data_IF_429653732955
#
_entry.id   IF_429653732955
#
_cell.length_a   1.000
_cell.length_b   1.000
_cell.length_c   1.000
_cell.angle_alpha   90.00
_cell.angle_beta   90.00
_cell.angle_gamma   90.00
#
_symmetry.space_group_name_H-M   'P 1'
#
loop_
_entity.id
_entity.type
_entity.pdbx_description
1 polymer ?
#
# COMPACT_ATOMS: atom_id res chain seq x y z
N UNK A 1 -8.39 -10.52 -2.08
CA UNK A 1 -7.72 -9.46 -1.07
C UNK A 1 -7.35 -8.48 -0.69
N UNK A 2 -7.82 -8.45 0.44
CA UNK A 2 -7.59 -6.50 1.36
C UNK A 2 -5.87 -6.71 1.90
N UNK A 3 -6.03 -5.09 1.63
CA UNK A 3 -4.54 -4.43 1.75
C UNK A 3 -5.10 -3.83 3.27
N UNK A 4 -4.54 -3.23 3.99
CA UNK A 4 -4.64 -2.46 5.04
C UNK A 4 -2.95 -1.85 5.21
N UNK A 5 -3.40 -0.51 5.07
CA UNK A 5 -1.93 0.54 5.09
C UNK A 5 -2.05 1.44 6.87
N UNK A 6 -1.03 1.69 7.57
CA UNK A 6 -1.31 2.06 8.40
C UNK A 6 0.52 2.75 8.69
N UNK A 7 0.60 4.15 9.63
CA UNK A 7 1.66 4.81 9.98
C UNK A 7 1.81 3.95 11.59
N UNK A 8 3.02 4.34 12.20
CA UNK A 8 3.61 3.49 13.39
C UNK A 8 3.25 4.62 14.61
N UNK A 9 3.08 4.39 15.40
CA UNK A 9 3.06 5.53 16.36
C UNK A 9 4.34 5.25 17.12
N UNK A 10 5.17 6.43 17.10
CA UNK A 10 6.43 6.66 17.90
C UNK A 10 7.87 6.33 17.35
N UNK A 11 7.73 6.36 15.46
CA UNK A 11 8.56 5.95 14.68
C UNK A 11 9.15 7.56 14.28
N UNK A 12 10.08 8.59 14.57
CA UNK A 12 10.36 9.09 13.94
C UNK A 12 11.20 9.19 12.74
N UNK A 13 10.65 9.17 11.43
CA UNK A 13 10.61 9.61 9.83
C UNK A 13 9.45 8.95 8.80
N UNK A 14 9.66 10.10 8.16
CA UNK A 14 8.57 9.85 6.94
C UNK A 14 8.23 8.59 6.51
N UNK A 15 8.41 7.30 6.70
CA UNK A 15 8.69 6.36 6.01
C UNK A 15 8.37 5.20 6.54
N UNK A 16 7.25 5.32 7.64
CA UNK A 16 7.12 4.19 8.71
C UNK A 16 5.99 3.87 8.21
N UNK A 17 5.60 3.61 7.18
CA UNK A 17 4.29 3.08 7.19
C UNK A 17 4.37 1.72 6.90
N UNK A 18 3.38 0.83 7.76
CA UNK A 18 2.73 -0.50 7.17
C UNK A 18 2.32 -0.67 6.86
N UNK A 19 2.57 -2.23 6.28
CA UNK A 19 1.22 -2.75 4.82
C UNK A 19 0.79 -4.13 5.37
N UNK A 20 -0.42 -4.43 5.51
CA UNK A 20 -0.61 -5.71 6.14
C UNK A 20 -1.93 -6.08 4.58
N UNK A 21 -2.06 -7.43 4.70
CA UNK A 21 -2.47 -7.84 3.68
C UNK A 21 -3.38 -9.29 4.27
N UNK A 22 -4.17 -9.31 3.89
CA UNK A 22 -5.37 -10.19 4.17
C UNK A 22 -6.18 -10.94 3.50
N UNK A 23 -7.26 -11.96 3.72
CA UNK A 23 -7.84 -12.53 2.66
C UNK A 23 -9.23 -11.90 3.21
N UNK A 24 -9.75 -11.63 3.91
CA UNK A 24 -11.05 -10.76 4.63
C UNK A 24 -10.58 -9.66 5.38
N UNK A 25 -11.67 -8.55 5.48
CA UNK A 25 -11.58 -7.39 5.67
C UNK A 25 -11.99 -7.36 6.78
N UNK A 26 -12.51 -8.49 7.54
CA UNK A 26 -12.39 -8.50 8.68
C UNK A 26 -11.26 -9.11 9.81
N UNK A 27 -10.46 -9.68 9.24
CA UNK A 27 -9.38 -10.26 10.18
C UNK A 27 -8.33 -8.35 10.41
N UNK A 28 -8.61 -7.48 9.02
CA UNK A 28 -8.02 -6.35 9.19
C UNK A 28 -8.43 -5.60 9.79
N UNK A 29 -9.27 -5.73 10.43
CA UNK A 29 -10.11 -4.95 11.71
C UNK A 29 -9.91 -5.58 12.54
N UNK A 30 -10.15 -6.81 12.76
CA UNK A 30 -9.18 -6.98 14.04
C UNK A 30 -7.34 -6.92 14.52
N UNK A 31 -6.81 -7.19 13.27
CA UNK A 31 -5.40 -6.51 13.27
C UNK A 31 -5.45 -5.02 14.05
N UNK A 32 -5.88 -3.73 13.39
CA UNK A 32 -6.33 -2.46 13.48
C UNK A 32 -6.63 -2.40 14.94
N UNK A 33 -7.53 -3.19 15.48
CA UNK A 33 -7.98 -2.42 16.83
C UNK A 33 -6.90 -3.58 18.13
N UNK A 34 -6.45 -4.70 17.32
CA UNK A 34 -5.25 -5.21 18.52
C UNK A 34 -4.05 -4.34 18.41
N UNK A 35 -3.86 -3.53 17.18
CA UNK A 35 -2.42 -2.48 17.66
C UNK A 35 -3.31 -1.03 17.40
N UNK A 36 -4.46 -0.76 17.72
CA UNK A 36 -4.15 0.88 18.05
C UNK A 36 -4.02 1.71 18.70
N UNK A 37 -3.24 0.65 19.88
CA UNK A 37 -2.60 1.88 20.72
C UNK A 37 -0.85 2.44 20.21
N UNK A 38 -0.52 1.36 19.17
CA UNK A 38 0.28 1.60 18.26
C UNK A 38 0.76 1.72 16.41
N UNK A 39 -0.31 2.22 16.10
CA UNK A 39 -0.89 2.41 15.07
C UNK A 39 -1.79 3.69 14.49
N UNK A 40 -1.60 4.51 13.90
CA UNK A 40 -2.86 5.39 12.99
C UNK A 40 -2.86 5.84 11.90
N UNK A 41 -3.66 6.32 11.17
CA UNK A 41 -4.04 6.81 9.92
C UNK A 41 -4.57 5.18 8.86
N UNK A 42 -5.59 4.43 9.87
CA UNK A 42 -5.52 3.01 9.07
C UNK A 42 -6.41 3.06 7.67
N UNK A 43 -5.70 2.74 6.91
CA UNK A 43 -6.77 2.33 5.39
C UNK A 43 -7.05 1.26 4.85
N UNK A 44 -8.01 0.73 4.53
CA UNK A 44 -8.61 -0.76 4.20
C UNK A 44 -8.65 -0.39 3.09
N UNK A 45 -8.06 -1.28 1.97
CA UNK A 45 -8.71 -1.39 0.56
C UNK A 45 -8.46 -2.79 0.20
N UNK A 46 -9.78 -3.14 -0.90
CA UNK A 46 -9.71 -4.36 -1.30
C UNK A 46 -8.51 -4.07 -2.92
N UNK A 47 -7.79 -5.34 -2.67
CA UNK A 47 -6.71 -5.41 -3.99
C UNK A 47 -7.44 -5.84 -5.07
N UNK A 48 -8.08 -5.07 -6.02
CA UNK A 48 -8.82 -5.13 -7.37
C UNK A 48 -7.35 -5.27 -8.11
N UNK A 49 -7.27 -6.89 -9.12
CA UNK A 49 -6.27 -6.95 -9.69
C UNK A 49 -6.41 -6.06 -10.82
N UNK A 50 -7.40 -5.36 -11.22
CA UNK A 50 -7.69 -4.40 -12.59
C UNK A 50 -6.96 -3.20 -12.04
N UNK A 51 -5.47 -2.93 -11.13
CA UNK A 51 -4.73 -1.89 -11.00
C UNK A 51 -3.47 -1.94 -11.24
N UNK A 52 -3.01 -3.31 -11.49
CA UNK A 52 -2.06 -3.24 -12.63
C UNK A 52 -2.42 -2.88 -14.64
N UNK A 53 -2.67 -1.54 -14.23
CA UNK A 53 -2.46 -0.63 -15.61
C UNK A 53 -0.70 -0.66 -15.72
N UNK A 54 -0.24 -1.63 -16.49
CA UNK A 54 0.79 -1.73 -16.88
C UNK A 54 1.17 -0.19 -18.23
N UNK A 55 1.66 0.30 -17.21
CA UNK A 55 2.44 1.34 -18.03
C UNK A 55 2.94 0.75 -19.63
N UNK A 56 2.26 0.97 -20.72
CA UNK A 56 2.95 0.30 -21.82
C UNK A 56 4.23 0.91 -22.13
N UNK A 57 5.55 -0.26 -21.97
CA UNK A 57 6.96 0.20 -22.25
C UNK A 57 7.24 0.45 -23.30
N UNK A 58 6.33 0.96 -24.18
CA UNK A 58 6.47 2.12 -25.73
C UNK A 58 6.90 3.48 -25.29
N UNK A 59 6.84 4.24 -24.06
CA UNK A 59 7.43 4.81 -23.80
C UNK A 59 8.87 5.33 -23.90
N UNK A 60 9.63 4.47 -23.92
CA UNK A 60 11.06 4.41 -23.92
C UNK A 60 11.51 4.42 -25.28
N UNK A 61 10.94 4.45 -26.47
CA UNK A 61 11.71 4.05 -27.92
C UNK A 61 12.86 5.54 -28.41
N UNK A 62 11.88 6.67 -28.18
CA UNK A 62 12.47 7.67 -28.68
C UNK A 62 13.58 8.62 -28.09
N UNK A 63 14.67 8.35 -26.83
CA UNK A 63 15.16 8.88 -26.78
C UNK A 63 16.99 8.91 -27.55
N UNK A 64 16.88 7.76 -28.63
CA UNK A 64 17.81 7.78 -29.39
C UNK A 64 18.66 9.06 -30.27
N UNK A 65 17.56 9.98 -30.34
CA UNK A 65 17.56 10.52 -31.60
C UNK A 65 18.06 11.94 -31.29
N UNK A 66 18.72 12.39 -30.78
CA UNK A 66 19.51 13.83 -30.30
C UNK A 66 20.95 13.44 -30.62
N UNK A 67 21.41 13.31 -31.74
CA UNK A 67 23.13 13.55 -32.06
C UNK A 67 22.86 14.81 -32.77
#
# INVERSE_FOLDING_TARGET
>A
MYRMTYNNTGVSGCSARGIAKRESQEELLALAEELKESISDVHIEKIDDSTVKQMPLNIFVNMKKLK
#
